data_IF_959716743351
#
_entry.id   IF_959716743351
#
_cell.length_a   1.000
_cell.length_b   1.000
_cell.length_c   1.000
_cell.angle_alpha   90.00
_cell.angle_beta   90.00
_cell.angle_gamma   90.00
#
_symmetry.space_group_name_H-M   'P 1'
#
loop_
_entity.id
_entity.type
_entity.pdbx_description
1 polymer ?
#
# COMPACT_ATOMS: atom_id res chain seq x y z
N UNK A 1 -10.88 -0.40 11.29
CA UNK A 1 -10.43 -1.11 10.31
C UNK A 1 -8.96 -0.72 11.73
N UNK A 2 -8.87 -2.17 12.05
CA UNK A 2 -7.71 -2.03 12.85
C UNK A 2 -6.44 -3.01 12.86
N UNK A 3 -5.52 -1.85 12.31
CA UNK A 3 -4.48 -2.20 12.13
C UNK A 3 -3.72 -3.11 12.97
N UNK A 4 -2.96 -4.43 11.76
CA UNK A 4 -2.06 -5.37 12.23
C UNK A 4 -0.97 -5.20 13.23
N UNK A 5 -0.55 -5.45 14.19
CA UNK A 5 0.22 -5.07 14.91
C UNK A 5 1.75 -5.98 14.56
N UNK A 6 2.56 -4.97 13.96
CA UNK A 6 4.08 -5.79 13.33
C UNK A 6 4.08 -5.40 11.80
N UNK A 7 2.80 -4.91 11.14
CA UNK A 7 2.55 -4.34 9.85
C UNK A 7 2.89 -3.40 9.78
N UNK A 8 4.41 -2.17 9.99
CA UNK A 8 4.46 -1.66 10.00
C UNK A 8 6.25 -1.54 9.14
N UNK A 9 6.63 -0.02 8.19
CA UNK A 9 7.13 0.01 7.08
C UNK A 9 7.71 0.80 6.64
N UNK A 10 9.28 1.22 6.27
CA UNK A 10 9.27 2.36 5.25
C UNK A 10 9.05 2.07 3.73
N UNK A 11 8.57 2.93 3.31
CA UNK A 11 8.89 2.83 1.70
C UNK A 11 9.85 3.08 1.09
N UNK A 12 10.55 2.73 0.06
CA UNK A 12 11.86 3.11 0.13
C UNK A 12 11.32 3.31 -1.99
N UNK A 13 11.65 4.47 -2.13
CA UNK A 13 11.59 4.77 -3.59
C UNK A 13 12.90 3.69 -4.56
N UNK A 14 11.64 3.17 -5.94
CA UNK A 14 12.12 2.27 -6.74
C UNK A 14 12.11 2.87 -8.00
N UNK A 15 11.32 3.03 -9.08
CA UNK A 15 10.81 3.53 -10.14
C UNK A 15 9.53 4.07 -9.95
N UNK A 16 9.46 5.16 -11.13
CA UNK A 16 8.11 5.89 -11.05
C UNK A 16 7.80 5.73 -9.85
N UNK A 17 6.44 5.86 -9.92
CA UNK A 17 5.13 5.65 -9.10
C UNK A 17 5.34 4.48 -7.79
N UNK A 18 6.57 3.90 -7.84
CA UNK A 18 6.29 2.72 -7.09
C UNK A 18 7.62 2.53 -6.21
N UNK A 19 7.40 2.07 -4.78
CA UNK A 19 8.19 2.12 -4.33
C UNK A 19 8.10 0.33 -3.63
N UNK A 20 9.55 0.07 -2.66
CA UNK A 20 9.49 -0.77 -1.59
C UNK A 20 8.97 -0.75 -0.61
N UNK A 21 7.83 -1.44 -0.12
CA UNK A 21 7.61 -1.58 1.39
C UNK A 21 8.59 -2.51 2.14
N UNK A 22 9.53 -1.93 3.05
CA UNK A 22 10.45 -2.81 3.77
C UNK A 22 9.81 -2.70 5.25
N UNK A 23 9.22 -3.23 5.80
CA UNK A 23 8.62 -4.23 6.38
C UNK A 23 9.83 -4.20 7.58
N UNK A 24 9.29 -3.39 8.75
CA UNK A 24 10.42 -3.54 10.31
C UNK A 24 10.36 -4.96 10.73
N UNK A 25 9.68 -6.14 10.61
CA UNK A 25 9.86 -7.63 10.23
C UNK A 25 10.16 -7.95 9.74
N UNK A 26 11.73 -8.50 9.39
CA UNK A 26 12.23 -8.92 8.35
C UNK A 26 11.61 -10.63 7.80
N UNK A 27 11.19 -10.93 8.72
CA UNK A 27 10.00 -12.35 8.20
C UNK A 27 8.74 -11.87 7.24
N UNK A 28 8.89 -10.24 6.91
CA UNK A 28 7.88 -9.93 6.16
C UNK A 28 8.27 -10.07 4.68
N UNK A 29 7.70 -10.69 3.89
CA UNK A 29 7.93 -10.62 2.60
C UNK A 29 8.22 -9.12 1.98
N UNK A 30 8.55 -8.88 1.90
CA UNK A 30 8.81 -7.10 0.85
C UNK A 30 7.75 -7.18 -0.69
N UNK A 31 7.72 -5.52 -0.75
CA UNK A 31 6.03 -5.53 -2.11
C UNK A 31 6.63 -3.97 -2.78
N UNK A 32 5.97 -4.39 -3.86
CA UNK A 32 6.15 -3.15 -5.07
C UNK A 32 4.90 -2.98 -4.44
N UNK A 33 5.16 -1.01 -4.04
CA UNK A 33 3.30 -0.64 -3.97
C UNK A 33 3.64 0.63 -5.18
N UNK A 34 2.63 0.27 -6.07
CA UNK A 34 2.62 1.24 -7.14
C UNK A 34 1.59 2.35 -6.93
N UNK A 35 1.82 3.33 -7.12
CA UNK A 35 0.87 4.73 -6.59
C UNK A 35 -0.06 4.83 -7.84
N UNK A 36 -1.20 5.01 -7.91
CA UNK A 36 -2.06 5.66 -9.05
C UNK A 36 -2.67 7.14 -9.10
N UNK A 37 -1.75 7.90 -9.95
CA UNK A 37 -2.21 9.63 -9.38
C UNK A 37 -3.85 9.74 -10.31
N UNK A 38 -4.55 10.27 -10.10
CA UNK A 38 -5.73 11.28 -10.55
C UNK A 38 -5.17 12.64 -11.31
N UNK A 39 -6.00 13.31 -12.21
CA UNK A 39 -5.50 14.81 -12.87
C UNK A 39 -4.93 15.50 -12.02
N UNK A 40 -5.49 15.54 -11.07
CA UNK A 40 -4.91 16.53 -9.70
C UNK A 40 -3.90 16.31 -8.92
N UNK A 41 -3.11 14.90 -9.35
CA UNK A 41 -2.05 14.33 -8.79
C UNK A 41 -2.12 14.09 -7.44
N UNK A 42 -3.48 13.59 -6.95
CA UNK A 42 -4.19 12.59 -5.96
C UNK A 42 -4.39 11.37 -6.35
N UNK A 43 -3.76 10.00 -4.69
CA UNK A 43 -3.92 8.86 -4.65
C UNK A 43 -5.06 8.56 -5.11
N UNK A 44 -5.52 7.55 -6.48
CA UNK A 44 -6.63 7.61 -6.64
C UNK A 44 -6.56 6.24 -6.74
N UNK A 45 -5.72 5.38 -6.34
CA UNK A 45 -5.22 3.59 -6.19
C UNK A 45 -4.13 3.71 -6.07
N UNK A 46 -3.91 2.17 -5.30
CA UNK A 46 -2.46 1.77 -4.86
C UNK A 46 -2.91 0.12 -5.41
N UNK A 47 -1.77 -0.15 -5.71
CA UNK A 47 -1.58 -2.07 -6.22
C UNK A 47 -0.36 -2.47 -5.53
N UNK A 48 -0.20 -3.67 -4.86
CA UNK A 48 0.78 -4.16 -4.75
C UNK A 48 1.11 -5.29 -5.72
N UNK A 49 2.71 -5.86 -5.78
CA UNK A 49 3.10 -7.11 -6.07
C UNK A 49 4.46 -7.28 -5.31
N UNK A 50 4.59 -8.59 -4.69
CA UNK A 50 5.76 -9.48 -4.26
C UNK A 50 6.84 -8.79 -5.27
N UNK A 51 8.30 -8.56 -4.26
CA UNK A 51 9.69 -8.70 -5.02
C UNK A 51 9.94 -9.49 -5.01
N UNK A 52 10.18 -10.44 -4.24
CA UNK A 52 10.73 -12.12 -4.40
C UNK A 52 9.93 -12.74 -5.36
N UNK A 53 10.49 -13.27 -6.59
CA UNK A 53 9.95 -14.39 -7.66
C UNK A 53 9.49 -15.82 -7.28
N UNK A 54 10.06 -16.32 -6.12
CA UNK A 54 9.40 -17.26 -5.43
C UNK A 54 8.87 -17.02 -4.48
N UNK A 55 7.77 -15.60 -4.01
CA UNK A 55 7.47 -15.30 -2.82
C UNK A 55 5.54 -16.62 -3.14
N UNK A 56 5.45 -17.84 -2.22
CA UNK A 56 4.51 -18.34 -1.90
C UNK A 56 3.51 -17.58 -1.78
N UNK A 57 2.70 -18.18 -2.74
CA UNK A 57 1.19 -18.04 -3.12
C UNK A 57 -0.04 -17.34 -2.14
N UNK A 58 0.58 -18.03 -0.73
CA UNK A 58 0.24 -17.39 0.44
C UNK A 58 -0.28 -15.95 0.93
N UNK A 59 0.39 -14.90 0.10
CA UNK A 59 -0.03 -13.65 -0.12
C UNK A 59 -0.16 -13.47 -1.74
N UNK A 60 -1.92 -13.66 -1.25
CA UNK A 60 -2.75 -13.21 -2.94
C UNK A 60 -2.90 -11.28 -2.37
N UNK A 61 -1.66 -11.06 -3.15
CA UNK A 61 -1.72 -9.38 -3.50
C UNK A 61 -2.44 -9.26 -4.68
N UNK A 62 -2.62 -10.50 -5.55
CA UNK A 62 -2.97 -10.23 -6.94
C UNK A 62 -4.56 -9.11 -7.40
N UNK A 63 -4.95 -8.83 -6.01
CA UNK A 63 -6.61 -7.89 -6.44
C UNK A 63 -6.44 -6.73 -5.12
N UNK A 64 -5.56 -6.43 -4.46
CA UNK A 64 -5.28 -5.40 -3.72
C UNK A 64 -5.30 -3.91 -4.44
N UNK A 65 -6.45 -3.78 -4.37
CA UNK A 65 -6.83 -2.69 -5.49
C UNK A 65 -7.54 -1.85 -4.15
N UNK A 66 -6.39 -0.60 -3.80
CA UNK A 66 -7.15 0.12 -2.89
C UNK A 66 -7.34 1.48 -3.00
N UNK A 67 -8.54 1.93 -2.45
CA UNK A 67 -9.39 3.26 -2.89
C UNK A 67 -9.48 4.51 -1.80
N UNK A 68 -8.55 5.81 -1.98
CA UNK A 68 -8.98 6.35 -0.98
C UNK A 68 -10.41 6.05 -0.45
N UNK A 69 -10.82 6.03 1.37
CA UNK A 69 -11.56 6.22 2.17
C UNK A 69 -12.55 7.81 2.00
N UNK A 70 -13.71 7.64 1.73
CA UNK A 70 -14.25 9.09 2.00
C UNK A 70 -13.95 9.73 2.66
N UNK A 71 -13.53 11.18 2.75
CA UNK A 71 -13.01 12.22 3.45
C UNK A 71 -14.31 12.09 4.58
N UNK A 72 -14.32 11.91 5.93
CA UNK A 72 -15.45 12.23 6.95
C UNK A 72 -15.38 13.27 6.65
N UNK A 73 -16.35 14.12 6.61
CA UNK A 73 -16.77 15.57 6.49
C UNK A 73 -17.37 15.35 8.04
N UNK A 74 -16.65 16.03 8.70
CA UNK A 74 -16.98 15.74 10.53
C UNK A 74 -18.15 17.32 10.30
N UNK A 75 -19.22 16.36 10.34
CA UNK A 75 -20.39 17.39 10.27
C UNK A 75 -20.28 18.67 11.42
N UNK A 76 -20.45 19.86 11.02
CA UNK A 76 -20.28 21.09 12.16
C UNK A 76 -21.95 20.87 12.99
N UNK A 77 -22.14 20.17 14.08
CA UNK A 77 -23.31 20.33 14.63
C UNK A 77 -22.37 21.45 16.20
N UNK A 78 -22.27 22.51 16.52
CA UNK A 78 -23.66 23.18 17.53
C UNK A 78 -24.15 22.51 18.43
#
# INVERSE_FOLDING_TARGET
FTPTPGMSGRLVHYQYDTFVAQFDDPGIEKAYLTFQLDADGKVSAISAKPVSPIADFSFNYKDLLFTPVAALTKGAGQ
#
